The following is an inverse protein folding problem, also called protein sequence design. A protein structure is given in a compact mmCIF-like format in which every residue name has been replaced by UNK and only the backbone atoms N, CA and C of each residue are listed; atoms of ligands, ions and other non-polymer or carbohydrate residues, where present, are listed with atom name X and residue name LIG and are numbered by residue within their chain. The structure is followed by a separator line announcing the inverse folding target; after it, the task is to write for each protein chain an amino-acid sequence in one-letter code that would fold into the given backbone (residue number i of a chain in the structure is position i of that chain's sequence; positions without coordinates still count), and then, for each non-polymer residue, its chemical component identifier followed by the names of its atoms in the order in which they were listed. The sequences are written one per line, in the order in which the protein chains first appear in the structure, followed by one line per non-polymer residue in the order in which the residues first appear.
data_IF_773916642997
#
_entry.id   IF_773916642997
#
_cell.length_a   1.000
_cell.length_b   1.000
_cell.length_c   1.000
_cell.angle_alpha   90.00
_cell.angle_beta   90.00
_cell.angle_gamma   90.00
#
_symmetry.space_group_name_H-M   'P 1'
#
loop_
_entity.id
_entity.type
_entity.pdbx_description
1 polymer ?
#
# COMPACT_ATOMS: atom_id res chain seq x y z
N UNK A 1 -32.96 -23.57 16.70
CA UNK A 1 -32.40 -22.47 17.80
C UNK A 1 -30.87 -22.72 17.14
N UNK A 2 -30.58 -21.37 17.09
CA UNK A 2 -29.29 -21.17 16.25
C UNK A 2 -28.53 -20.59 17.38
N UNK A 3 -27.48 -21.54 17.47
CA UNK A 3 -26.26 -21.40 18.52
C UNK A 3 -25.47 -19.89 17.71
N UNK A 4 -25.79 -18.95 18.43
CA UNK A 4 -25.28 -17.82 18.45
C UNK A 4 -23.65 -18.17 18.83
N UNK A 5 -22.52 -18.00 17.79
CA UNK A 5 -21.51 -18.33 18.23
C UNK A 5 -21.18 -17.48 18.95
N UNK A 6 -20.22 -17.11 20.11
CA UNK A 6 -19.74 -16.49 20.84
C UNK A 6 -18.21 -15.90 20.08
N UNK A 7 -18.38 -14.75 19.06
CA UNK A 7 -17.21 -14.39 18.55
C UNK A 7 -16.19 -14.09 19.97
N UNK A 8 -15.10 -14.59 19.88
CA UNK A 8 -13.83 -13.95 20.55
C UNK A 8 -13.21 -12.69 20.26
N UNK A 9 -13.91 -12.05 21.24
CA UNK A 9 -13.47 -10.22 21.16
C UNK A 9 -12.02 -10.44 21.49
N UNK A 10 -11.42 -9.69 20.66
CA UNK A 10 -9.73 -9.10 20.60
C UNK A 10 -9.60 -8.32 22.02
N UNK A 11 -8.84 -9.18 22.39
CA UNK A 11 -8.13 -8.27 23.92
C UNK A 11 -8.26 -6.87 23.71
N UNK A 12 -8.04 -6.04 22.95
CA UNK A 12 -7.45 -4.74 23.23
C UNK A 12 -8.19 -4.13 22.31
N UNK A 13 -8.70 -4.53 21.29
CA UNK A 13 -9.98 -3.51 20.71
C UNK A 13 -11.28 -4.18 21.30
N UNK A 14 -11.93 -2.97 21.98
CA UNK A 14 -13.33 -2.41 22.58
C UNK A 14 -14.56 -2.06 21.88
N UNK A 15 -13.61 -0.78 20.85
CA UNK A 15 -14.45 -0.30 19.76
C UNK A 15 -13.90 0.02 18.46
N UNK A 16 -14.38 -0.22 17.15
CA UNK A 16 -13.95 0.32 16.20
C UNK A 16 -14.78 0.69 15.73
N UNK A 17 -14.51 2.32 14.82
CA UNK A 17 -14.92 2.17 13.94
C UNK A 17 -15.44 1.83 12.63
N UNK A 18 -16.65 1.54 12.34
CA UNK A 18 -17.28 1.06 10.93
C UNK A 18 -16.72 2.06 9.65
N UNK A 19 -15.96 0.98 8.48
CA UNK A 19 -15.33 1.35 7.44
C UNK A 19 -16.74 0.47 6.66
N UNK A 20 -17.30 1.91 5.90
CA UNK A 20 -18.53 1.54 5.01
C UNK A 20 -18.32 1.35 3.68
N UNK A 21 -17.50 0.61 3.61
CA UNK A 21 -16.18 0.47 1.84
C UNK A 21 -16.31 -1.40 1.69
N UNK A 22 -16.80 -2.13 1.41
CA UNK A 22 -16.54 -3.27 0.84
C UNK A 22 -15.25 -3.96 0.34
N UNK A 23 -14.87 -4.60 0.41
CA UNK A 23 -13.80 -5.29 -0.63
C UNK A 23 -13.82 -6.45 -1.85
N UNK A 24 -14.48 -5.87 -2.79
CA UNK A 24 -14.53 -6.44 -4.16
C UNK A 24 -13.73 -7.67 -4.53
N UNK A 25 -14.28 -8.82 -4.61
CA UNK A 25 -13.87 -9.88 -4.68
C UNK A 25 -13.48 -9.92 -6.40
N UNK A 26 -12.28 -9.97 -6.78
CA UNK A 26 -12.04 -9.44 -8.50
C UNK A 26 -11.85 -11.40 -8.84
N UNK A 27 -10.80 -11.53 -7.86
CA UNK A 27 -10.86 -13.43 -8.40
C UNK A 27 -11.14 -14.51 -7.57
N UNK A 28 -11.18 -15.38 -7.44
CA UNK A 28 -11.23 -16.39 -6.61
C UNK A 28 -11.29 -18.23 -7.46
N UNK A 29 -10.49 -18.82 -6.28
CA UNK A 29 -10.17 -20.35 -6.43
C UNK A 29 -10.19 -20.71 -5.31
N UNK A 30 -10.09 -22.46 -5.06
CA UNK A 30 -8.96 -22.93 -4.19
C UNK A 30 -8.15 -22.95 -3.50
N UNK A 31 -6.91 -22.29 -4.20
CA UNK A 31 -5.74 -21.43 -3.02
C UNK A 31 -5.92 -20.13 -3.08
N UNK A 32 -6.49 -19.16 -3.73
CA UNK A 32 -6.43 -17.69 -3.60
C UNK A 32 -7.62 -16.89 -3.73
N UNK A 33 -8.04 -15.82 -2.97
CA UNK A 33 -9.31 -15.08 -3.11
C UNK A 33 -8.13 -13.72 -3.54
N UNK A 34 -8.81 -13.18 -4.76
CA UNK A 34 -7.93 -11.46 -5.21
C UNK A 34 -8.90 -11.04 -4.98
N UNK A 35 -8.79 -9.57 -4.21
CA UNK A 35 -9.87 -8.67 -3.70
C UNK A 35 -9.47 -7.19 -4.36
N UNK A 36 -9.80 -5.82 -4.66
CA UNK A 36 -9.87 -4.57 -4.56
C UNK A 36 -9.72 -4.52 -3.36
N UNK A 37 -9.15 -3.95 -2.63
CA UNK A 37 -9.10 -3.44 -1.33
C UNK A 37 -9.44 -1.68 -1.36
N UNK A 38 -10.37 -1.06 -0.67
CA UNK A 38 -10.90 -0.05 -0.52
C UNK A 38 -9.82 1.06 0.13
N UNK A 39 -9.95 2.38 -0.15
CA UNK A 39 -9.35 3.03 0.85
C UNK A 39 -10.35 3.06 2.37
N UNK A 40 -8.89 3.64 3.19
CA UNK A 40 -8.96 3.50 5.08
C UNK A 40 -9.16 2.30 6.08
N UNK A 41 -9.71 1.00 4.81
CA UNK A 41 -9.23 -0.47 5.27
C UNK A 41 -8.08 -0.59 5.30
N UNK A 42 -7.80 -1.15 6.81
CA UNK A 42 -6.44 -2.46 6.44
C UNK A 42 -6.29 -3.41 6.03
N UNK A 43 -5.66 -3.76 5.66
CA UNK A 43 -4.99 -5.16 4.63
C UNK A 43 -5.58 -6.02 6.10
N UNK A 44 -4.38 -5.93 7.36
CA UNK A 44 -4.38 -7.15 8.61
C UNK A 44 -4.74 -5.94 9.75
N UNK A 45 -4.97 -7.06 10.77
CA UNK A 45 -4.95 -6.06 12.15
C UNK A 45 -3.91 -5.66 12.65
N UNK A 46 -3.88 -4.13 12.99
CA UNK A 46 -3.30 -3.34 13.57
C UNK A 46 -3.63 -2.46 14.72
N UNK A 47 -2.93 -2.04 15.74
CA UNK A 47 -3.50 -1.11 16.48
C UNK A 47 -4.76 -0.64 16.74
N UNK A 48 -5.92 -0.25 16.81
CA UNK A 48 -7.04 -0.27 16.84
C UNK A 48 -8.35 -0.81 16.15
N UNK A 49 -7.58 -1.48 14.98
CA UNK A 49 -8.01 -2.03 13.67
C UNK A 49 -8.27 -3.81 14.11
N UNK A 50 -9.21 -3.85 13.92
CA UNK A 50 -9.06 -5.31 14.05
C UNK A 50 -10.33 -6.50 13.22
N UNK A 51 -11.20 -6.19 13.37
CA UNK A 51 -12.70 -6.57 12.66
C UNK A 51 -12.68 -5.84 11.17
N UNK A 52 -12.39 -4.32 11.51
CA UNK A 52 -12.59 -3.75 9.81
C UNK A 52 -11.02 -3.81 9.41
N UNK A 53 -10.76 -4.98 8.73
CA UNK A 53 -9.88 -5.26 8.23
C UNK A 53 -10.15 -6.70 6.90
N UNK A 54 -9.51 -6.03 5.64
CA UNK A 54 -9.82 -7.08 4.98
C UNK A 54 -9.75 -8.74 4.87
N UNK A 55 -8.76 -8.46 5.58
CA UNK A 55 -8.41 -10.16 6.21
C UNK A 55 -9.21 -10.73 6.96
N UNK A 56 -9.73 -9.93 8.26
CA UNK A 56 -10.93 -10.59 8.76
C UNK A 56 -12.55 -10.74 8.33
N UNK A 57 -12.73 -9.47 7.46
CA UNK A 57 -13.81 -9.63 7.12
C UNK A 57 -13.93 -10.94 5.61
N UNK A 58 -13.19 -10.96 5.27
CA UNK A 58 -12.98 -12.57 3.82
C UNK A 58 -12.81 -13.34 5.28
N UNK A 59 -12.08 -13.91 6.51
CA UNK A 59 -12.49 -14.97 7.17
C UNK A 59 -13.65 -14.94 7.37
N UNK A 60 -14.46 -14.14 7.62
CA UNK A 60 -15.57 -13.99 8.43
C UNK A 60 -17.02 -14.33 7.34
N UNK A 61 -16.61 -13.71 6.28
CA UNK A 61 -17.34 -14.13 4.85
C UNK A 61 -17.33 -15.41 4.09
N UNK A 62 -16.57 -16.09 4.15
CA UNK A 62 -16.25 -17.54 4.01
C UNK A 62 -15.96 -18.35 4.77
N UNK A 63 -16.02 -18.45 6.20
CA UNK A 63 -15.78 -19.17 7.39
C UNK A 63 -14.51 -19.86 7.18
N UNK A 64 -13.45 -19.45 6.56
CA UNK A 64 -12.33 -19.60 6.72
C UNK A 64 -10.77 -19.18 7.61
N UNK A 65 -11.18 -19.25 8.90
CA UNK A 65 -9.95 -18.66 9.65
C UNK A 65 -8.59 -18.68 9.18
N UNK A 66 -8.30 -19.66 8.22
CA UNK A 66 -6.83 -20.02 7.77
C UNK A 66 -6.25 -19.22 6.43
N UNK A 67 -6.97 -17.94 5.98
CA UNK A 67 -6.77 -17.00 5.12
C UNK A 67 -5.75 -16.50 5.41
N UNK A 68 -5.20 -16.12 4.68
CA UNK A 68 -4.06 -15.00 5.05
C UNK A 68 -3.17 -14.51 3.95
N UNK A 69 -2.98 -12.89 3.88
CA UNK A 69 -2.70 -12.28 2.57
C UNK A 69 -0.87 -12.51 2.25
N UNK A 70 -1.20 -12.64 1.09
CA UNK A 70 0.28 -12.78 0.03
C UNK A 70 1.24 -11.84 0.22
N UNK A 71 0.72 -10.31 0.40
CA UNK A 71 1.07 -9.20 0.71
C UNK A 71 0.29 -8.33 1.32
N UNK A 72 0.55 -7.04 1.38
CA UNK A 72 -0.35 -5.81 2.10
C UNK A 72 -0.25 -4.92 1.81
N UNK A 73 -1.09 -3.73 1.50
CA UNK A 73 -1.20 -2.53 1.34
C UNK A 73 -1.52 -2.09 2.31
N UNK A 74 -0.66 -0.74 2.66
CA UNK A 74 -1.47 0.53 3.80
C UNK A 74 -2.96 0.08 4.05
N UNK A 75 -3.02 0.76 4.99
CA UNK A 75 -4.56 1.24 5.57
C UNK A 75 -5.67 2.32 4.02
N UNK A 76 -4.56 3.52 4.04
CA UNK A 76 -4.67 5.00 3.30
C UNK A 76 -4.68 4.18 1.16
N UNK A 77 -4.21 3.08 1.32
CA UNK A 77 -3.96 3.02 0.10
C UNK A 77 -5.22 1.75 -0.67
N UNK A 78 -5.77 2.01 -1.57
CA UNK A 78 -6.50 1.23 -2.24
C UNK A 78 -6.26 0.28 -3.34
N UNK A 79 -7.16 -0.74 -3.94
CA UNK A 79 -6.39 -1.45 -4.48
C UNK A 79 -6.00 -3.37 -4.89
N UNK A 80 -5.06 -4.07 -5.03
CA UNK A 80 -5.59 -5.53 -5.39
C UNK A 80 -4.35 -6.22 -4.23
N UNK A 81 -5.22 -6.85 -3.40
CA UNK A 81 -4.89 -7.86 -2.30
C UNK A 81 -5.01 -9.08 -2.78
N UNK A 82 -3.73 -9.79 -2.90
CA UNK A 82 -4.16 -11.55 -2.88
C UNK A 82 -4.02 -12.12 -1.77
N UNK A 83 -4.85 -12.99 -1.37
CA UNK A 83 -5.10 -13.69 -0.03
C UNK A 83 -4.91 -15.21 -0.47
N UNK A 84 -4.47 -16.29 0.40
CA UNK A 84 -4.02 -17.57 0.35
C UNK A 84 -4.92 -18.19 1.06
N UNK A 85 -5.67 -18.98 0.58
CA UNK A 85 -6.69 -20.17 1.31
C UNK A 85 -5.81 -20.94 1.97
N UNK A 86 -4.73 -21.57 1.28
CA UNK A 86 -4.62 -23.00 1.66
C UNK A 86 -3.34 -22.53 2.42
N UNK A 87 -3.36 -23.24 3.90
CA UNK A 87 -1.82 -22.97 4.51
C UNK A 87 -0.53 -23.05 3.76
N UNK A 88 -0.47 -24.31 3.78
CA UNK A 88 0.68 -24.91 2.58
C UNK A 88 1.22 -24.09 1.71
N UNK A 89 0.46 -23.03 0.85
CA UNK A 89 0.62 -22.76 0.07
C UNK A 89 1.13 -21.26 0.33
N UNK A 90 0.85 -20.36 1.30
CA UNK A 90 1.58 -19.44 2.34
C UNK A 90 2.20 -18.97 1.40
N UNK A 91 3.61 -19.90 2.12
CA UNK A 91 5.22 -19.16 1.64
C UNK A 91 5.56 -19.23 0.36
N UNK A 92 4.92 -19.72 -0.62
CA UNK A 92 5.05 -20.27 -1.88
C UNK A 92 4.40 -18.62 -2.64
N UNK A 93 3.48 -18.08 -2.47
CA UNK A 93 2.96 -16.74 -2.49
C UNK A 93 3.75 -15.88 -1.92
N UNK A 94 4.09 -15.49 -0.38
CA UNK A 94 4.48 -14.71 0.05
C UNK A 94 6.15 -14.86 -0.36
N UNK A 95 6.96 -15.58 -0.88
CA UNK A 95 7.66 -15.76 -1.39
C UNK A 95 7.66 -14.44 -2.85
N UNK A 96 6.86 -15.05 -3.70
CA UNK A 96 6.50 -14.34 -5.07
C UNK A 96 6.77 -12.39 -4.37
N UNK A 97 6.25 -11.84 -3.73
CA UNK A 97 6.50 -10.71 -3.24
C UNK A 97 7.74 -10.16 -2.19
N UNK A 98 8.20 -10.88 -1.55
CA UNK A 98 9.28 -10.98 -0.87
C UNK A 98 10.97 -10.93 -2.35
N UNK A 99 10.86 -12.17 -2.90
CA UNK A 99 11.70 -12.18 -4.27
C UNK A 99 11.35 -11.40 -5.25
N UNK A 100 10.46 -10.48 -5.14
CA UNK A 100 10.38 -9.43 -6.47
C UNK A 100 10.02 -10.14 -7.68
N UNK A 101 9.40 -11.33 -7.68
CA UNK A 101 8.78 -11.75 -8.84
C UNK A 101 7.36 -11.05 -9.18
N UNK A 102 7.26 -10.11 -9.00
CA UNK A 102 5.92 -9.69 -8.76
C UNK A 102 5.85 -7.94 -9.70
N UNK A 103 5.16 -8.38 -10.54
CA UNK A 103 5.13 -6.57 -11.36
C UNK A 103 4.52 -5.83 -10.78
N UNK A 104 4.36 -4.51 -9.96
CA UNK A 104 3.77 -4.21 -9.30
C UNK A 104 3.55 -2.22 -9.74
N UNK A 105 2.46 -1.97 -10.46
CA UNK A 105 1.89 -0.80 -10.79
C UNK A 105 0.74 -0.15 -9.58
N UNK A 106 1.49 1.30 -9.50
CA UNK A 106 0.12 1.96 -8.63
C UNK A 106 0.46 3.18 -9.25
N UNK A 107 -0.88 3.98 -8.91
CA UNK A 107 -0.98 5.25 -9.23
C UNK A 107 -1.62 6.13 -8.31
N UNK A 108 -1.07 7.37 -8.55
CA UNK A 108 -1.65 8.72 -7.18
C UNK A 108 -1.29 10.07 -8.41
N UNK A 109 -2.36 11.15 -7.50
CA UNK A 109 -2.57 12.12 -7.36
C UNK A 109 -1.34 13.01 -7.18
N UNK A 110 -0.48 13.73 -7.37
CA UNK A 110 0.30 14.56 -6.72
C UNK A 110 0.28 16.16 -7.55
N UNK A 111 0.65 17.28 -6.81
CA UNK A 111 0.87 18.65 -7.34
C UNK A 111 1.65 18.79 -9.20
N UNK A 112 1.00 19.19 -9.58
CA UNK A 112 1.62 19.94 -10.50
C UNK A 112 2.50 21.03 -10.20
N UNK A 113 3.62 20.74 -9.90
CA UNK A 113 5.01 21.01 -9.28
C UNK A 113 6.01 20.99 -9.95
N UNK A 114 7.23 21.56 -10.13
CA UNK A 114 8.51 20.86 -10.36
C UNK A 114 9.01 20.40 -8.95
N UNK A 115 9.72 18.95 -9.01
CA UNK A 115 10.61 18.17 -8.61
C UNK A 115 11.52 19.31 -7.81
N UNK A 116 11.56 18.81 -6.16
CA UNK A 116 12.53 19.44 -5.30
C UNK A 116 13.34 18.07 -5.38
N UNK A 117 14.74 18.79 -4.87
CA UNK A 117 15.84 18.21 -5.13
C UNK A 117 15.81 17.75 -3.80
N UNK A 118 16.17 15.74 -3.69
CA UNK A 118 15.69 15.23 -2.19
C UNK A 118 16.85 15.21 -1.65
N UNK A 119 16.68 15.22 -0.27
CA UNK A 119 17.31 15.56 0.88
C UNK A 119 18.54 14.50 1.22
N UNK A 120 17.87 12.83 0.75
CA UNK A 120 19.04 11.80 0.80
C UNK A 120 18.36 11.11 -0.50
N UNK A 121 19.91 10.20 -0.81
CA UNK A 121 19.47 9.09 -1.95
C UNK A 121 19.77 10.10 -3.47
N UNK A 122 18.94 9.59 -4.36
CA UNK A 122 19.36 9.76 -5.65
C UNK A 122 18.02 10.12 -6.80
N UNK A 123 17.74 10.78 -7.59
CA UNK A 123 17.18 10.65 -8.70
C UNK A 123 17.77 10.88 -10.06
N UNK A 124 17.25 9.53 -10.91
CA UNK A 124 17.77 9.52 -12.09
C UNK A 124 16.95 9.85 -12.99
N UNK A 125 17.24 11.12 -13.79
CA UNK A 125 16.20 10.93 -15.19
C UNK A 125 16.40 9.90 -15.88
N UNK A 126 15.34 9.13 -16.91
CA UNK A 126 15.54 8.73 -18.07
C UNK A 126 16.04 9.63 -19.35
N UNK A 127 15.24 10.46 -19.47
CA UNK A 127 15.25 11.95 -20.06
C UNK A 127 15.77 12.71 -19.59
N UNK A 128 17.52 13.65 -20.29
CA UNK A 128 17.57 14.87 -19.26
C UNK A 128 17.01 15.88 -19.36
N UNK A 129 16.15 15.85 -20.68
CA UNK A 129 15.20 16.77 -21.25
C UNK A 129 13.86 17.16 -19.86
N UNK A 130 13.41 15.83 -19.76
CA UNK A 130 12.21 16.00 -19.11
C UNK A 130 12.57 15.50 -17.16
N UNK A 131 11.33 16.22 -16.41
CA UNK A 131 11.51 15.63 -15.27
C UNK A 131 11.39 14.00 -14.82
N UNK A 132 10.29 13.56 -15.48
CA UNK A 132 10.21 12.18 -15.77
C UNK A 132 9.99 11.66 -17.34
N UNK A 133 9.96 10.41 -17.11
CA UNK A 133 10.13 8.99 -16.51
C UNK A 133 11.94 9.23 -15.29
N UNK A 134 11.65 8.68 -14.19
CA UNK A 134 12.33 8.77 -13.28
C UNK A 134 13.23 7.97 -12.33
N UNK A 135 13.92 7.07 -12.12
CA UNK A 135 14.58 6.21 -11.23
C UNK A 135 14.95 7.17 -9.81
N UNK A 136 14.01 7.41 -8.64
CA UNK A 136 14.14 7.67 -7.37
C UNK A 136 14.82 6.25 -6.40
N UNK A 137 15.74 6.49 -5.76
CA UNK A 137 16.39 5.55 -5.01
C UNK A 137 16.92 6.24 -3.22
N UNK A 138 17.12 5.45 -2.64
CA UNK A 138 16.86 6.00 -1.35
C UNK A 138 17.15 4.84 -0.07
N UNK A 139 18.05 5.20 1.25
CA UNK A 139 17.44 4.45 2.23
C UNK A 139 16.36 4.93 3.15
N UNK A 140 15.48 4.10 2.98
CA UNK A 140 13.84 3.86 3.70
C UNK A 140 14.30 2.83 5.04
N UNK A 141 14.11 3.88 6.04
CA UNK A 141 13.75 2.78 7.35
C UNK A 141 12.30 3.59 8.03
N UNK A 142 12.37 2.21 8.86
CA UNK A 142 10.72 2.74 9.87
C UNK A 142 11.14 1.77 11.34
N UNK A 143 11.34 2.64 11.95
CA UNK A 143 11.43 2.68 13.21
C UNK A 143 10.25 1.92 14.20
N UNK A 144 9.99 1.15 15.02
CA UNK A 144 8.81 0.60 16.22
C UNK A 144 8.31 2.06 16.83
N UNK A 145 7.26 1.94 16.54
CA UNK A 145 6.80 3.46 17.41
C UNK A 145 6.58 4.67 17.25
N UNK A 146 7.49 4.51 15.84
CA UNK A 146 7.03 5.99 14.45
C UNK A 146 5.98 5.84 14.01
N UNK A 147 4.98 6.52 13.12
CA UNK A 147 4.09 6.33 12.48
C UNK A 147 4.53 6.46 10.66
N UNK A 148 5.71 6.90 11.04
CA UNK A 148 5.94 8.01 9.28
C UNK A 148 7.43 6.77 9.22
N UNK A 149 7.56 6.23 7.93
CA UNK A 149 8.44 5.94 7.71
C UNK A 149 9.24 6.76 6.95
N UNK A 150 10.90 6.88 6.90
CA UNK A 150 11.58 8.15 6.49
C UNK A 150 12.79 7.86 5.96
N UNK A 151 13.67 8.69 5.14
CA UNK A 151 15.37 8.37 4.40
C UNK A 151 16.19 8.77 5.48
N UNK A 152 17.30 7.96 4.99
CA UNK A 152 18.27 8.37 5.94
C UNK A 152 19.59 8.20 5.03
N UNK A 153 21.13 8.86 5.02
CA UNK A 153 21.45 8.96 4.20
C UNK A 153 22.98 7.38 4.53
N UNK A 154 21.82 6.61 3.87
CA UNK A 154 22.68 5.15 4.06
C UNK A 154 22.35 4.24 2.61
N UNK A 155 23.41 2.91 2.72
CA UNK A 155 22.96 2.24 1.60
C UNK A 155 21.79 2.36 0.46
N UNK A 156 21.32 2.35 -0.91
CA UNK A 156 20.18 2.58 -0.79
C UNK A 156 19.54 1.22 -0.55
N UNK A 157 18.08 1.01 -0.42
CA UNK A 157 17.49 -0.21 0.23
C UNK A 157 15.82 0.17 -0.77
N UNK A 158 15.45 0.66 -0.92
CA UNK A 158 14.51 1.29 -1.70
C UNK A 158 14.56 1.82 -2.97
N UNK A 159 14.01 1.40 -4.48
CA UNK A 159 13.99 2.40 -5.40
C UNK A 159 12.33 2.06 -6.19
N UNK A 160 12.24 3.32 -7.00
CA UNK A 160 11.10 2.84 -7.37
C UNK A 160 11.10 3.99 -8.96
N UNK A 161 10.62 3.60 -9.99
CA UNK A 161 10.62 4.16 -11.34
C UNK A 161 9.63 5.49 -10.97
N UNK A 162 9.05 6.53 -11.40
CA UNK A 162 8.08 7.42 -11.15
C UNK A 162 8.27 7.42 -12.87
N UNK A 163 6.80 7.89 -13.43
CA UNK A 163 6.63 8.73 -14.31
C UNK A 163 5.27 9.48 -14.07
N UNK A 164 5.57 10.36 -15.37
CA UNK A 164 4.36 11.64 -15.04
C UNK A 164 3.39 11.35 -16.03
N UNK A 165 2.24 11.19 -15.60
CA UNK A 165 0.60 11.05 -16.68
C UNK A 165 0.54 12.22 -17.29
N UNK A 166 -0.28 12.93 -18.67
CA UNK A 166 -0.88 14.08 -18.91
C UNK A 166 -1.85 14.51 -18.58
N UNK A 167 -2.42 13.88 -18.03
CA UNK A 167 -3.94 14.11 -17.46
C UNK A 167 -3.97 14.89 -16.08
N UNK A 168 -4.20 16.25 -16.23
CA UNK A 168 -4.30 17.48 -15.00
C UNK A 168 -5.64 17.59 -14.57
N UNK A 169 -5.50 17.60 -13.30
CA UNK A 169 -6.97 17.19 -12.73
C UNK A 169 -6.66 19.31 -11.61
N UNK A 170 -8.08 19.92 -11.27
CA UNK A 170 -8.19 20.70 -10.36
C UNK A 170 -9.08 20.52 -9.50
N UNK A 171 -8.44 20.61 -8.61
CA UNK A 171 -9.03 19.91 -6.92
C UNK A 171 -8.88 21.17 -6.13
N UNK A 172 -9.66 21.72 -5.58
CA UNK A 172 -10.01 23.02 -4.26
C UNK A 172 -8.76 23.98 -5.12
N UNK A 173 -8.62 24.26 -6.10
CA UNK A 173 -8.16 25.41 -6.99
C UNK A 173 -7.27 25.29 -7.17
N UNK A 174 -6.46 23.98 -6.92
CA UNK A 174 -4.90 23.12 -6.85
C UNK A 174 -4.82 22.12 -8.06
N UNK A 175 -4.08 22.59 -8.85
CA UNK A 175 -3.62 21.33 -9.86
C UNK A 175 -2.55 20.25 -9.61
N UNK A 176 -3.48 19.05 -9.71
CA UNK A 176 -2.67 18.00 -9.65
C UNK A 176 -2.85 17.33 -10.83
N UNK A 177 -1.63 16.32 -10.78
CA UNK A 177 -1.23 15.35 -12.44
C UNK A 177 -1.45 13.79 -11.63
N UNK A 178 -1.67 12.79 -12.41
CA UNK A 178 -1.56 11.64 -12.21
C UNK A 178 -0.13 11.33 -12.26
N UNK A 179 0.39 10.31 -11.30
CA UNK A 179 2.01 9.95 -11.24
C UNK A 179 1.70 7.95 -11.28
N UNK A 180 2.34 7.62 -12.06
CA UNK A 180 2.81 5.88 -12.69
C UNK A 180 3.78 5.15 -11.62
N UNK A 181 3.39 4.79 -10.50
CA UNK A 181 5.09 4.53 -9.57
C UNK A 181 5.11 3.12 -9.64
N UNK A 182 6.18 2.68 -10.31
CA UNK A 182 6.58 0.91 -10.38
C UNK A 182 7.76 0.92 -9.21
N UNK A 183 7.59 0.24 -7.52
CA UNK A 183 8.48 0.09 -7.08
C UNK A 183 8.98 -1.46 -7.42
N UNK A 184 10.48 -1.73 -7.62
CA UNK A 184 11.42 -2.49 -7.57
C UNK A 184 11.57 -3.26 -6.23
N UNK A 185 11.10 -2.51 -4.96
CA UNK A 185 11.38 -2.89 -3.88
C UNK A 185 10.19 -2.37 -3.32
N UNK A 186 9.98 -3.17 -1.42
CA UNK A 186 8.98 -2.82 -1.11
C UNK A 186 8.79 -2.71 0.26
N UNK A 187 9.72 -1.74 0.71
CA UNK A 187 9.38 -1.09 1.88
C UNK A 187 8.64 -0.17 2.80
N UNK A 188 8.31 -0.19 3.78
CA UNK A 188 6.79 0.52 4.56
C UNK A 188 7.27 1.95 4.09
N UNK A 189 5.88 1.92 3.29
CA UNK A 189 5.37 3.41 3.30
C UNK A 189 6.12 4.07 1.53
N UNK A 190 7.13 2.78 1.00
CA UNK A 190 8.26 3.54 0.08
C UNK A 190 7.37 4.57 -0.62
N UNK A 191 6.73 4.44 -1.54
CA UNK A 191 5.96 5.51 -2.57
C UNK A 191 5.42 6.31 -1.97
N UNK A 192 5.28 6.85 -0.77
CA UNK A 192 4.51 8.04 -0.30
C UNK A 192 5.92 8.75 0.27
N UNK A 193 7.16 7.87 0.38
CA UNK A 193 8.54 8.48 1.32
C UNK A 193 8.92 9.61 0.17
N UNK A 194 8.83 8.46 -1.47
CA UNK A 194 9.39 8.97 -2.12
C UNK A 194 8.87 10.44 -3.14
N UNK A 195 7.28 9.54 -2.78
CA UNK A 195 6.52 11.21 -3.71
C UNK A 195 7.17 12.56 -3.25
N UNK A 196 7.02 12.45 -1.67
CA UNK A 196 6.92 13.28 -0.76
C UNK A 196 8.63 14.32 -0.54
N UNK A 197 9.48 13.07 -0.60
CA UNK A 197 11.37 14.04 -0.84
C UNK A 197 10.84 14.32 -1.93
N UNK A 198 10.55 14.23 -3.20
CA UNK A 198 10.43 15.03 -4.22
C UNK A 198 9.19 16.04 -4.50
N UNK A 199 9.00 16.75 -2.87
CA UNK A 199 8.07 17.33 -3.35
C UNK A 199 6.72 17.51 -3.43
N UNK A 200 6.29 16.38 -3.84
CA UNK A 200 5.44 15.83 -4.72
C UNK A 200 4.22 14.87 -3.73
N UNK A 201 3.39 15.60 -2.31
CA UNK A 201 3.32 15.05 -1.84
C UNK A 201 2.26 13.99 -2.30
N UNK A 202 1.60 12.96 -2.19
CA UNK A 202 0.55 12.21 -2.24
C UNK A 202 -1.30 12.59 -1.92
N UNK A 203 -1.82 13.04 -2.83
CA UNK A 203 -2.91 13.08 -2.54
C UNK A 203 -4.47 12.76 -1.47
N UNK A 204 -4.22 13.49 -0.47
CA UNK A 204 -5.06 12.56 0.64
C UNK A 204 -3.90 11.51 1.40
N UNK A 205 -2.80 11.75 1.62
CA UNK A 205 -2.18 11.44 2.76
C UNK A 205 -1.72 12.25 3.30
N UNK A 206 -2.09 11.73 4.69
CA UNK A 206 -2.21 12.23 6.38
C UNK A 206 -1.38 12.53 6.77
N UNK A 207 0.33 11.87 6.35
CA UNK A 207 1.60 11.51 7.11
C UNK A 207 2.69 11.89 6.39
N UNK A 208 2.61 12.58 4.90
CA UNK A 208 3.67 13.13 4.38
C UNK A 208 3.20 14.31 3.00
#
# INVERSE_FOLDING_TARGET
MRQQSQQKRHRYVLEEPHIPFECEVLYENDVIIVVDKPHFLATTPRGMWYRETALIRLREQYGEPDIVPAHRLDRLTAGIVVFVRKPELRGAYQMLFQNRKTIKTYECLAPLAPEQHPQYGTIVRIDRHQPFPAIRASHICKDRGRLQAYEIPEIVNAQTLIERGNTVRCIDGKAYVNYVLHPKTGKTHQLRVHMNSLGLPILGDDFY
#
